data_IF_365759558394
#
_entry.id   IF_365759558394
#
_cell.length_a   1.000
_cell.length_b   1.000
_cell.length_c   1.000
_cell.angle_alpha   90.00
_cell.angle_beta   90.00
_cell.angle_gamma   90.00
#
_symmetry.space_group_name_H-M   'P 1'
#
loop_
_entity.id
_entity.type
_entity.pdbx_description
1 polymer ?
#
# COMPACT_ATOMS: atom_id res chain seq x y z
N UNK A 1 -16.98 -1.21 -0.04
CA UNK A 1 -17.09 -1.20 1.50
C UNK A 1 -16.85 0.05 1.86
N UNK A 2 -17.54 0.42 3.21
CA UNK A 2 -17.19 2.35 3.79
C UNK A 2 -16.63 1.59 4.85
N UNK A 3 -15.19 1.87 5.64
CA UNK A 3 -14.91 1.74 7.09
C UNK A 3 -16.01 1.15 7.66
N UNK A 4 -16.62 2.05 7.85
CA UNK A 4 -18.21 1.32 8.58
C UNK A 4 -18.53 0.21 8.99
N UNK A 5 -18.91 -0.10 7.21
CA UNK A 5 -18.96 -1.81 7.06
C UNK A 5 -18.28 -2.46 7.57
N UNK A 6 -16.79 -2.38 7.47
CA UNK A 6 -15.64 -3.24 7.46
C UNK A 6 -15.64 -3.89 8.99
N UNK A 7 -15.94 -2.23 9.88
CA UNK A 7 -15.44 -2.64 11.79
C UNK A 7 -16.76 -3.67 12.31
N UNK A 8 -18.28 -2.99 11.53
CA UNK A 8 -19.07 -3.86 11.77
C UNK A 8 -19.26 -5.14 11.35
N UNK A 9 -19.06 -5.45 10.42
CA UNK A 9 -19.41 -7.39 9.49
C UNK A 9 -18.28 -7.80 9.46
N UNK A 10 -17.01 -7.21 9.36
CA UNK A 10 -15.25 -7.90 9.91
C UNK A 10 -14.49 -7.05 11.01
N UNK A 11 -15.25 -7.11 12.16
CA UNK A 11 -14.24 -6.52 13.24
C UNK A 11 -13.42 -7.14 13.83
N UNK A 12 -12.69 -8.24 13.40
CA UNK A 12 -11.49 -8.96 13.21
C UNK A 12 -10.75 -8.57 12.47
N UNK A 13 -10.66 -8.64 11.37
CA UNK A 13 -10.03 -7.80 10.52
C UNK A 13 -9.28 -6.84 10.32
N UNK A 14 -10.98 -5.84 11.07
CA UNK A 14 -10.32 -4.04 10.72
C UNK A 14 -9.25 -4.33 12.37
N UNK A 15 -9.44 -4.91 13.24
CA UNK A 15 -8.30 -4.89 14.50
C UNK A 15 -7.23 -5.67 13.89
N UNK A 16 -7.27 -6.56 12.74
CA UNK A 16 -5.81 -7.49 12.47
C UNK A 16 -5.36 -6.28 11.56
N UNK A 17 -5.79 -4.91 11.00
CA UNK A 17 -5.07 -4.57 10.04
C UNK A 17 -4.90 -3.30 10.76
N UNK A 18 -5.24 -2.78 11.96
CA UNK A 18 -4.98 -1.91 12.81
C UNK A 18 -3.75 -2.39 13.54
N UNK A 19 -3.51 -3.15 13.76
CA UNK A 19 -2.85 -3.68 14.75
C UNK A 19 -1.41 -4.11 14.08
N UNK A 20 -1.28 -4.27 12.44
CA UNK A 20 0.22 -4.50 11.57
C UNK A 20 -0.32 -3.59 9.95
N UNK A 21 -0.73 -3.08 9.77
CA UNK A 21 -1.03 -2.12 8.74
C UNK A 21 -0.25 -2.57 7.68
N UNK A 22 1.07 -2.28 7.81
CA UNK A 22 1.55 -2.80 6.36
C UNK A 22 1.64 -4.35 5.92
N UNK A 23 1.84 -5.26 7.21
CA UNK A 23 2.19 -6.34 6.97
C UNK A 23 0.52 -7.36 6.88
N UNK A 24 -0.66 -6.57 7.45
CA UNK A 24 -1.90 -7.00 7.07
C UNK A 24 -2.22 -7.54 5.93
N UNK A 25 -2.42 -8.89 5.27
CA UNK A 25 -3.00 -9.03 3.84
C UNK A 25 -4.81 -9.38 3.55
N UNK A 26 -5.19 -8.36 3.42
CA UNK A 26 -6.86 -9.13 3.15
C UNK A 26 -7.27 -10.35 2.49
N UNK A 27 -8.25 -10.83 3.12
CA UNK A 27 -8.41 -11.88 2.67
C UNK A 27 -8.80 -12.16 1.20
N UNK A 28 -8.03 -13.00 0.51
CA UNK A 28 -7.96 -12.41 -1.17
C UNK A 28 -7.75 -11.25 -1.58
N UNK A 29 -7.15 -10.62 -1.04
CA UNK A 29 -6.05 -9.40 -1.36
C UNK A 29 -4.79 -9.33 -0.73
N UNK A 30 -4.18 -7.36 -1.19
CA UNK A 30 -3.38 -7.59 -1.22
C UNK A 30 -2.64 -6.60 0.39
N UNK A 31 -1.24 -6.84 0.93
CA UNK A 31 -0.80 -5.83 2.36
C UNK A 31 -0.05 -4.66 1.50
N UNK A 32 0.11 -3.69 2.68
CA UNK A 32 1.41 -2.78 1.45
C UNK A 32 2.71 -3.58 0.93
N UNK A 33 2.85 -4.51 1.93
CA UNK A 33 4.09 -5.91 1.87
C UNK A 33 4.31 -5.61 0.01
N UNK A 34 2.62 -6.66 -0.06
CA UNK A 34 2.52 -6.69 -1.45
C UNK A 34 2.73 -5.68 -2.98
N UNK A 35 2.11 -4.51 -2.45
CA UNK A 35 1.77 -3.73 -3.24
C UNK A 35 3.43 -3.18 -3.22
N UNK A 36 4.43 -2.79 -2.57
CA UNK A 36 6.14 -2.53 -2.47
C UNK A 36 6.45 -3.32 -3.01
N UNK A 37 6.52 -5.16 -3.49
CA UNK A 37 7.14 -5.96 -4.02
C UNK A 37 6.44 -5.22 -5.70
N UNK A 38 5.24 -5.26 -5.67
CA UNK A 38 4.69 -5.21 -6.93
C UNK A 38 5.44 -4.39 -7.95
N UNK A 39 5.90 -2.92 -6.83
CA UNK A 39 6.17 -1.32 -7.50
C UNK A 39 7.78 -1.51 -7.64
N UNK A 40 8.35 -2.54 -7.34
CA UNK A 40 10.34 -2.61 -7.82
C UNK A 40 10.19 -2.63 -8.94
N UNK A 41 9.86 -3.10 -9.92
CA UNK A 41 9.75 -3.25 -11.23
C UNK A 41 9.66 -1.79 -11.93
N UNK A 42 8.48 -0.92 -11.35
CA UNK A 42 8.05 0.85 -11.85
C UNK A 42 9.20 1.87 -11.13
N UNK A 43 9.57 1.28 -9.79
CA UNK A 43 10.73 1.95 -9.42
C UNK A 43 11.62 1.86 -10.11
N UNK A 44 12.48 0.86 -10.27
CA UNK A 44 13.59 1.03 -10.78
C UNK A 44 13.36 1.27 -12.82
N UNK A 45 12.49 1.53 -13.15
CA UNK A 45 12.05 2.32 -14.71
C UNK A 45 11.66 4.18 -14.32
N UNK A 46 11.20 4.41 -13.20
CA UNK A 46 10.96 5.54 -12.75
C UNK A 46 12.43 6.48 -12.38
N UNK A 47 13.26 5.50 -12.10
CA UNK A 47 14.51 6.16 -11.94
C UNK A 47 15.65 6.26 -13.02
N UNK A 48 15.10 5.83 -14.16
CA UNK A 48 15.63 5.73 -16.01
C UNK A 48 14.90 7.19 -15.95
N UNK A 49 14.25 7.68 -16.12
CA UNK A 49 13.90 8.78 -16.86
C UNK A 49 13.78 10.07 -15.87
N UNK A 50 14.09 11.48 -16.61
CA UNK A 50 14.16 12.57 -15.88
C UNK A 50 12.87 13.48 -15.40
N UNK A 51 11.84 13.27 -16.48
CA UNK A 51 10.83 14.32 -15.97
C UNK A 51 9.52 13.02 -15.77
N UNK A 52 8.71 13.10 -14.68
CA UNK A 52 7.43 11.80 -14.60
C UNK A 52 6.41 12.38 -13.82
N UNK A 53 5.32 12.33 -14.76
CA UNK A 53 4.37 12.56 -13.75
C UNK A 53 2.85 11.23 -13.14
N UNK A 54 3.42 10.77 -11.91
CA UNK A 54 2.59 9.55 -11.51
C UNK A 54 1.11 9.86 -11.37
N UNK A 55 0.09 9.71 -11.98
CA UNK A 55 -1.19 9.40 -11.55
C UNK A 55 -1.81 8.01 -10.89
N UNK A 56 -2.17 7.91 -9.66
CA UNK A 56 -2.64 6.35 -8.88
C UNK A 56 -3.27 6.70 -8.22
N UNK A 57 -3.64 5.25 -7.26
CA UNK A 57 -4.40 5.66 -6.02
C UNK A 57 -3.95 5.59 -4.49
N UNK A 58 -4.06 6.58 -3.61
CA UNK A 58 -3.84 6.33 -2.45
C UNK A 58 -2.73 5.53 -1.57
N UNK A 59 -2.81 3.99 -1.60
CA UNK A 59 -2.09 2.82 -1.07
C UNK A 59 -0.87 3.25 -1.82
N UNK A 60 -0.36 2.97 -3.67
CA UNK A 60 0.32 3.45 -4.20
C UNK A 60 1.26 4.57 -3.88
N UNK A 61 0.55 5.63 -3.85
CA UNK A 61 1.39 6.84 -3.62
C UNK A 61 1.97 6.51 -2.45
N UNK A 62 1.33 5.98 -1.30
CA UNK A 62 1.95 5.63 -0.12
C UNK A 62 3.37 5.42 0.02
N UNK A 63 3.26 4.13 -0.99
CA UNK A 63 4.50 2.82 -1.36
C UNK A 63 5.46 3.70 -1.96
N UNK A 64 5.11 4.58 -3.14
CA UNK A 64 6.05 5.05 -3.65
C UNK A 64 6.92 6.22 -3.11
N UNK A 65 5.94 7.24 -2.24
CA UNK A 65 6.42 8.05 -0.97
C UNK A 65 7.32 7.50 -0.14
N UNK A 66 6.89 6.31 0.42
CA UNK A 66 8.37 5.87 1.54
C UNK A 66 9.09 5.60 1.08
N UNK A 67 8.97 4.78 -0.14
CA UNK A 67 11.07 4.54 -1.01
C UNK A 67 11.63 5.56 -1.10
N UNK A 68 11.04 6.84 -1.87
CA UNK A 68 11.59 7.51 -2.03
C UNK A 68 11.80 9.12 -0.72
N UNK A 69 11.93 8.67 0.51
CA UNK A 69 11.27 9.37 1.27
C UNK A 69 12.38 9.32 2.30
N UNK A 70 12.92 7.67 2.15
CA UNK A 70 13.43 6.42 2.88
C UNK A 70 12.57 6.51 4.03
N UNK A 71 11.14 6.03 4.07
CA UNK A 71 10.18 6.02 5.51
C UNK A 71 10.09 4.74 5.59
N UNK A 72 10.55 4.32 7.33
CA UNK A 72 10.25 2.85 7.30
C UNK A 72 8.86 2.40 7.38
N UNK A 73 8.59 1.19 7.26
CA UNK A 73 7.47 0.56 7.31
C UNK A 73 6.32 0.65 8.79
#
# INVERSE_FOLDING_TARGET
>A
MTYDDIETKHPAEFQARAKDKFNYRYPGGESYKDIVARLEPIIIEMERQRNILVISHQAVIRCLLGFFLGTPP
#
